data_IF_715098261112
#
_entry.id   IF_715098261112
#
_cell.length_a   1.000
_cell.length_b   1.000
_cell.length_c   1.000
_cell.angle_alpha   90.00
_cell.angle_beta   90.00
_cell.angle_gamma   90.00
#
_symmetry.space_group_name_H-M   'P 1'
#
loop_
_entity.id
_entity.type
_entity.pdbx_description
1 polymer ?
#
# COMPACT_ATOMS: atom_id res chain seq x y z
N UNK A 1 -4.21 14.10 19.46
CA UNK A 1 -5.54 15.18 18.81
C UNK A 1 -6.67 14.51 18.12
N UNK A 2 -5.68 13.28 16.96
CA UNK A 2 -6.66 12.43 16.14
C UNK A 2 -7.27 11.15 16.91
N UNK A 3 -7.05 10.98 17.80
CA UNK A 3 -7.23 9.59 18.25
C UNK A 3 -8.71 9.87 18.87
N UNK A 4 -8.89 10.85 19.76
CA UNK A 4 -10.19 11.39 20.22
C UNK A 4 -11.09 11.62 19.48
N UNK A 5 -10.86 12.20 18.06
CA UNK A 5 -12.01 12.35 17.08
C UNK A 5 -12.11 11.50 16.36
N UNK A 6 -11.49 10.25 15.78
CA UNK A 6 -11.80 8.85 15.53
C UNK A 6 -12.32 8.33 16.26
N UNK A 7 -12.32 8.50 17.70
CA UNK A 7 -12.97 7.56 18.67
C UNK A 7 -14.88 8.11 18.91
N UNK A 8 -14.90 9.40 18.69
CA UNK A 8 -16.11 10.45 18.42
C UNK A 8 -16.80 9.82 17.49
N UNK A 9 -16.26 9.78 16.34
CA UNK A 9 -16.40 9.33 14.77
C UNK A 9 -17.21 8.12 15.22
N UNK A 10 -16.34 6.95 15.74
CA UNK A 10 -16.64 5.36 15.74
C UNK A 10 -18.04 5.38 16.66
N UNK A 11 -17.55 5.96 17.55
CA UNK A 11 -19.02 6.04 18.73
C UNK A 11 -19.88 6.51 17.64
N UNK A 12 -20.54 8.04 17.14
CA UNK A 12 -21.04 8.36 16.43
C UNK A 12 -22.01 6.83 15.36
N UNK A 13 -21.06 6.43 14.53
CA UNK A 13 -21.15 5.43 13.58
C UNK A 13 -21.46 4.24 13.88
N UNK A 14 -21.68 3.83 14.99
CA UNK A 14 -21.88 2.87 15.71
C UNK A 14 -23.49 3.00 15.77
N UNK A 15 -23.78 4.05 16.45
CA UNK A 15 -24.71 4.42 17.14
C UNK A 15 -26.06 4.81 16.08
N UNK A 16 -26.13 5.57 15.69
CA UNK A 16 -26.42 6.23 14.56
C UNK A 16 -26.18 6.03 12.32
N UNK A 17 -25.24 5.47 12.54
CA UNK A 17 -25.24 4.85 11.49
C UNK A 17 -24.53 5.95 10.38
N UNK A 18 -24.58 5.21 9.20
CA UNK A 18 -23.75 6.14 7.92
C UNK A 18 -24.41 7.87 7.76
N UNK A 19 -26.12 7.65 8.04
CA UNK A 19 -26.68 8.39 7.62
C UNK A 19 -26.46 10.11 8.72
N UNK A 20 -25.79 9.79 9.97
CA UNK A 20 -25.83 11.03 10.46
C UNK A 20 -24.16 11.72 9.63
N UNK A 21 -23.48 11.35 8.89
CA UNK A 21 -22.11 11.84 8.50
C UNK A 21 -22.46 12.93 8.01
N UNK A 22 -21.35 13.83 7.49
CA UNK A 22 -21.09 15.24 6.90
C UNK A 22 -21.24 14.01 5.59
N UNK A 23 -21.45 14.73 4.09
CA UNK A 23 -21.28 14.78 3.03
C UNK A 23 -19.89 14.34 2.74
N UNK A 24 -19.46 15.24 3.52
CA UNK A 24 -17.87 14.99 3.40
C UNK A 24 -17.12 14.01 3.97
N UNK A 25 -17.48 13.60 5.12
CA UNK A 25 -17.43 12.29 6.04
C UNK A 25 -17.38 11.05 5.51
N UNK A 26 -18.65 11.09 4.94
CA UNK A 26 -19.29 9.94 4.07
C UNK A 26 -18.43 9.49 2.73
N UNK A 27 -18.02 11.02 2.37
CA UNK A 27 -17.40 11.02 0.71
C UNK A 27 -15.67 9.90 1.33
N UNK A 28 -15.64 10.22 1.93
CA UNK A 28 -13.88 9.61 2.69
C UNK A 28 -14.18 8.09 3.36
N UNK A 29 -14.85 8.50 4.15
CA UNK A 29 -15.44 6.43 4.14
C UNK A 29 -15.71 5.99 2.89
N UNK A 30 -16.30 6.25 2.31
CA UNK A 30 -16.63 5.34 0.97
C UNK A 30 -15.29 5.41 -0.02
N UNK A 31 -14.88 6.23 -0.03
CA UNK A 31 -13.11 6.39 -0.72
C UNK A 31 -12.15 4.89 0.01
N UNK A 32 -12.06 5.16 1.50
CA UNK A 32 -11.32 4.56 1.95
C UNK A 32 -11.58 2.76 2.13
N UNK A 33 -13.35 2.81 2.18
CA UNK A 33 -14.04 1.10 2.15
C UNK A 33 -13.83 0.77 0.80
N UNK A 34 -14.01 1.80 -0.46
CA UNK A 34 -13.41 1.08 -1.46
C UNK A 34 -11.92 0.59 -1.87
N UNK A 35 -10.98 1.40 -1.31
CA UNK A 35 -9.74 1.24 -1.42
C UNK A 35 -9.26 -0.35 -0.82
N UNK A 36 -9.70 -0.57 0.72
CA UNK A 36 -9.81 -1.32 1.26
C UNK A 36 -10.49 -2.85 0.83
N UNK A 37 -11.47 -2.83 0.22
CA UNK A 37 -12.06 -3.91 -0.87
C UNK A 37 -10.95 -4.29 -1.73
N UNK A 38 -10.65 -3.01 -2.66
CA UNK A 38 -10.01 -3.83 -3.49
C UNK A 38 -8.55 -4.26 -3.30
N UNK A 39 -8.21 -3.58 -2.40
CA UNK A 39 -6.93 -4.43 -2.12
C UNK A 39 -7.01 -5.98 -1.37
N UNK A 40 -8.17 -5.79 -0.30
CA UNK A 40 -8.43 -7.18 -0.07
C UNK A 40 -8.66 -8.22 -1.30
N UNK A 41 -9.48 -7.79 -2.34
CA UNK A 41 -9.80 -8.68 -3.28
C UNK A 41 -9.00 -9.31 -4.25
N UNK A 42 -7.76 -8.56 -4.73
CA UNK A 42 -6.60 -8.52 -5.13
C UNK A 42 -5.06 -9.53 -4.30
N UNK A 43 -5.28 -9.83 -2.78
CA UNK A 43 -5.11 -10.62 -1.47
C UNK A 43 -5.57 -11.73 -2.54
N UNK A 44 -7.19 -11.75 -1.96
CA UNK A 44 -7.68 -13.07 -2.10
C UNK A 44 -7.29 -13.94 -3.13
N UNK A 45 -7.59 -13.19 -4.14
CA UNK A 45 -7.52 -14.14 -5.66
C UNK A 45 -5.72 -14.44 -5.54
N UNK A 46 -5.14 -14.02 -5.29
CA UNK A 46 -3.81 -14.08 -5.45
C UNK A 46 -3.54 -15.55 -4.03
N UNK A 47 -4.00 -15.40 -3.57
CA UNK A 47 -4.07 -16.22 -2.41
C UNK A 47 -4.67 -17.66 -2.58
N UNK A 48 -5.62 -17.38 -3.35
CA UNK A 48 -6.49 -18.70 -4.03
C UNK A 48 -5.48 -19.48 -5.05
N UNK A 49 -4.75 -18.59 -5.54
CA UNK A 49 -4.07 -19.34 -6.94
C UNK A 49 -2.76 -20.32 -6.16
N UNK A 50 -2.16 -19.82 -5.21
CA UNK A 50 -1.31 -20.52 -4.49
C UNK A 50 -1.44 -21.79 -4.46
N UNK A 51 -0.10 -22.41 -5.27
CA UNK A 51 0.01 -24.39 -4.59
C UNK A 51 0.68 -24.66 -3.07
N UNK A 52 0.46 -25.70 -2.69
CA UNK A 52 1.25 -26.02 -1.79
C UNK A 52 2.62 -25.82 -1.70
N UNK A 53 3.33 -25.79 -2.99
CA UNK A 53 4.57 -26.03 -2.61
C UNK A 53 5.02 -23.95 -3.11
N UNK A 54 3.99 -23.53 -3.35
CA UNK A 54 4.49 -22.12 -3.09
C UNK A 54 4.32 -21.68 -1.46
N UNK A 55 3.32 -22.09 -0.73
CA UNK A 55 3.06 -21.52 0.53
C UNK A 55 4.42 -22.42 1.32
N UNK A 56 5.11 -23.31 0.90
CA UNK A 56 6.23 -23.82 1.71
C UNK A 56 7.35 -22.99 1.30
N UNK A 57 7.44 -22.72 0.20
CA UNK A 57 8.51 -21.94 -0.68
C UNK A 57 8.47 -19.97 0.27
N UNK A 58 7.23 -19.87 0.66
CA UNK A 58 7.01 -18.32 0.74
C UNK A 58 7.52 -18.56 2.73
N UNK A 59 7.01 -19.63 3.41
CA UNK A 59 7.49 -19.91 4.82
C UNK A 59 8.74 -20.10 4.80
N UNK A 60 9.83 -20.84 3.74
CA UNK A 60 11.09 -20.79 3.92
C UNK A 60 12.02 -19.93 3.96
N UNK A 61 11.45 -18.89 2.75
CA UNK A 61 11.80 -17.63 2.37
C UNK A 61 12.10 -16.83 3.54
N UNK A 62 10.57 -16.31 3.97
CA UNK A 62 10.31 -15.85 5.49
C UNK A 62 11.25 -16.12 6.57
N UNK A 63 11.56 -17.68 6.56
CA UNK A 63 12.49 -18.25 7.94
C UNK A 63 13.74 -18.01 7.71
N UNK A 64 13.99 -18.06 6.63
CA UNK A 64 15.34 -18.21 5.95
C UNK A 64 16.11 -16.31 6.52
N UNK A 65 14.79 -15.27 6.05
CA UNK A 65 15.55 -13.91 6.35
C UNK A 65 15.25 -13.27 7.61
N UNK A 66 15.17 -14.08 8.53
CA UNK A 66 14.99 -13.37 9.79
C UNK A 66 16.75 -13.73 10.67
N UNK A 67 16.87 -12.59 11.03
CA UNK A 67 17.98 -12.46 11.56
C UNK A 67 18.29 -13.52 13.26
N UNK A 68 16.98 -14.15 13.65
CA UNK A 68 17.06 -15.02 14.92
C UNK A 68 17.43 -16.47 13.88
N UNK A 69 16.78 -16.85 12.45
CA UNK A 69 17.49 -18.22 11.78
C UNK A 69 19.10 -17.93 11.88
N UNK A 70 19.45 -16.67 11.47
CA UNK A 70 21.01 -16.40 11.12
C UNK A 70 22.00 -16.89 12.53
N UNK A 71 21.18 -16.48 13.37
CA UNK A 71 22.03 -16.46 15.07
C UNK A 71 21.49 -17.88 15.08
N UNK A 72 20.67 -19.04 15.20
CA UNK A 72 20.34 -20.52 15.59
C UNK A 72 21.19 -20.68 14.63
N UNK A 73 21.45 -20.85 13.14
CA UNK A 73 22.01 -21.92 11.98
C UNK A 73 23.60 -21.43 12.81
N UNK A 74 24.16 -20.11 13.09
CA UNK A 74 25.25 -20.09 13.30
C UNK A 74 25.89 -20.82 14.26
N UNK A 75 24.99 -20.93 15.61
CA UNK A 75 25.29 -21.74 16.55
C UNK A 75 25.02 -23.50 16.56
N UNK A 76 24.49 -23.49 15.75
CA UNK A 76 24.39 -24.98 14.97
C UNK A 76 25.66 -25.39 14.45
N UNK A 77 26.21 -24.39 13.39
CA UNK A 77 27.28 -24.36 13.14
C UNK A 77 28.17 -24.63 13.85
N UNK A 78 28.67 -24.06 14.34
CA UNK A 78 29.72 -23.67 15.61
C UNK A 78 29.86 -25.11 16.67
N UNK A 79 28.23 -25.60 16.93
CA UNK A 79 28.23 -26.23 18.03
C UNK A 79 28.28 -27.24 17.30
N UNK A 80 28.02 -28.05 16.19
CA UNK A 80 28.63 -29.22 15.08
C UNK A 80 30.08 -29.08 15.20
N UNK A 81 30.68 -28.19 14.81
CA UNK A 81 32.56 -28.25 14.60
C UNK A 81 32.99 -28.10 15.68
N UNK A 82 32.65 -27.28 16.66
CA UNK A 82 33.02 -28.17 18.24
C UNK A 82 32.91 -29.16 18.82
N UNK A 83 31.62 -29.61 18.65
CA UNK A 83 31.30 -31.37 18.82
C UNK A 83 32.26 -32.27 18.38
N UNK A 84 32.50 -32.03 16.67
CA UNK A 84 33.39 -32.78 16.15
C UNK A 84 35.04 -32.71 16.69
N UNK A 85 35.52 -31.36 16.50
CA UNK A 85 36.96 -30.97 16.99
C UNK A 85 36.77 -31.39 18.29
N UNK A 86 36.38 -30.70 19.25
CA UNK A 86 36.75 -31.11 20.67
C UNK A 86 36.56 -32.77 21.13
N UNK A 87 35.29 -33.22 21.10
CA UNK A 87 35.24 -34.48 21.37
C UNK A 87 35.33 -35.20 20.97
N UNK A 88 35.29 -35.43 19.78
CA UNK A 88 35.07 -36.56 18.79
C UNK A 88 36.58 -36.87 17.95
N UNK A 89 37.96 -35.93 18.42
CA UNK A 89 39.31 -35.57 17.60
C UNK A 89 39.65 -36.34 19.14
N UNK A 90 39.05 -35.62 20.18
CA UNK A 90 40.28 -35.60 21.52
C UNK A 90 39.44 -37.20 22.28
N UNK A 91 38.83 -37.71 22.11
CA UNK A 91 38.47 -38.99 22.81
C UNK A 91 38.75 -40.35 21.58
N UNK A 92 39.43 -40.21 20.55
CA UNK A 92 40.36 -41.28 19.83
C UNK A 92 39.21 -42.25 19.08
N UNK A 93 37.71 -42.44 18.95
CA UNK A 93 37.09 -42.53 17.96
C UNK A 93 36.82 -42.02 16.90
N UNK A 94 37.63 -42.31 15.70
CA UNK A 94 37.95 -41.51 14.53
C UNK A 94 36.89 -40.44 14.35
N UNK A 95 36.34 -38.93 13.84
CA UNK A 95 35.55 -38.44 14.25
C UNK A 95 34.39 -38.66 12.90
N UNK A 96 33.10 -38.47 13.26
CA UNK A 96 31.97 -38.42 12.05
C UNK A 96 32.18 -37.59 11.11
N UNK A 97 33.02 -36.46 11.18
CA UNK A 97 33.13 -35.74 10.31
C UNK A 97 34.45 -34.65 10.25
N UNK A 98 35.49 -35.22 10.57
CA UNK A 98 36.70 -34.66 10.44
C UNK A 98 37.05 -33.23 9.43
N UNK A 99 38.22 -32.71 10.56
CA UNK A 99 38.22 -31.67 9.37
C UNK A 99 39.03 -32.31 7.90
N UNK A 100 38.31 -31.79 6.90
CA UNK A 100 37.69 -30.48 6.46
C UNK A 100 36.46 -30.68 6.56
N UNK A 101 35.40 -31.09 7.82
CA UNK A 101 33.90 -31.42 7.51
C UNK A 101 33.23 -31.62 6.15
N UNK A 102 33.48 -32.42 5.56
CA UNK A 102 32.86 -33.31 4.05
C UNK A 102 31.26 -32.51 4.02
N UNK A 103 31.18 -33.33 5.33
CA UNK A 103 29.94 -34.06 5.24
C UNK A 103 28.77 -32.87 5.77
N UNK A 104 28.90 -31.73 6.55
CA UNK A 104 28.83 -30.49 6.74
C UNK A 104 28.96 -29.87 5.71
N UNK A 105 29.91 -29.60 4.81
CA UNK A 105 29.91 -28.82 3.65
C UNK A 105 28.69 -29.01 2.71
N UNK A 106 28.96 -30.34 2.54
CA UNK A 106 27.76 -31.19 1.76
C UNK A 106 26.11 -30.75 1.87
N UNK A 107 26.28 -31.08 2.92
CA UNK A 107 24.87 -30.53 3.69
C UNK A 107 24.64 -28.59 3.25
N UNK A 108 25.65 -28.01 3.52
CA UNK A 108 25.35 -26.58 3.21
C UNK A 108 25.31 -26.58 1.98
N UNK A 109 25.65 -26.99 1.29
CA UNK A 109 25.48 -26.82 -0.20
C UNK A 109 24.47 -27.44 -1.16
N UNK A 110 23.88 -28.50 -0.55
CA UNK A 110 22.39 -28.45 -1.08
C UNK A 110 21.59 -27.58 -0.22
N UNK A 111 21.45 -27.20 0.82
CA UNK A 111 20.63 -26.14 1.19
C UNK A 111 20.92 -24.93 0.26
N UNK A 112 21.67 -24.24 -0.07
CA UNK A 112 22.33 -22.61 -0.57
C UNK A 112 21.78 -23.23 -2.07
N UNK A 113 22.06 -24.44 -2.85
CA UNK A 113 21.58 -24.68 -3.74
C UNK A 113 19.73 -25.11 -4.26
N UNK A 114 19.21 -25.16 -3.11
CA UNK A 114 17.68 -24.80 -3.12
C UNK A 114 17.02 -23.54 -2.66
N UNK A 115 18.11 -23.08 -1.49
CA UNK A 115 17.74 -21.76 -1.53
C UNK A 115 17.63 -20.49 -2.74
N UNK A 116 18.50 -20.46 -3.81
CA UNK A 116 18.09 -19.14 -4.57
C UNK A 116 16.79 -19.78 -5.60
N UNK A 117 16.65 -21.02 -6.00
CA UNK A 117 14.97 -21.10 -6.64
C UNK A 117 13.87 -20.86 -5.87
N UNK A 118 14.20 -21.35 -4.44
CA UNK A 118 13.30 -20.55 -3.48
C UNK A 118 12.70 -19.33 -3.12
N UNK A 119 13.93 -18.70 -2.81
CA UNK A 119 14.40 -17.22 -3.08
C UNK A 119 13.65 -16.41 -4.39
N UNK A 120 14.04 -16.84 -5.52
CA UNK A 120 13.42 -16.26 -6.92
C UNK A 120 12.08 -16.39 -7.09
N UNK A 121 11.32 -17.66 -6.89
CA UNK A 121 9.90 -17.64 -6.54
C UNK A 121 9.28 -17.45 -5.81
N UNK A 122 9.83 -16.57 -4.61
CA UNK A 122 9.59 -15.92 -3.69
C UNK A 122 9.11 -14.66 -4.17
N UNK A 123 10.19 -14.03 -4.99
CA UNK A 123 10.42 -12.69 -5.33
C UNK A 123 9.76 -12.56 -6.72
N UNK A 124 9.59 -13.46 -7.63
CA UNK A 124 8.94 -13.38 -8.29
C UNK A 124 7.43 -13.44 -8.83
N UNK A 125 6.42 -14.18 -7.89
CA UNK A 125 5.15 -13.50 -6.78
C UNK A 125 4.72 -12.11 -6.46
N UNK A 126 6.20 -11.80 -5.28
CA UNK A 126 6.13 -10.92 -4.68
C UNK A 126 6.16 -9.87 -6.01
N UNK A 127 6.94 -9.87 -6.82
CA UNK A 127 6.82 -8.65 -7.90
C UNK A 127 5.51 -9.13 -8.95
N UNK A 128 4.84 -10.03 -8.90
CA UNK A 128 3.59 -9.81 -9.81
C UNK A 128 2.55 -9.18 -9.12
N UNK A 129 2.41 -9.48 -7.19
CA UNK A 129 1.38 -8.88 -6.61
C UNK A 129 1.47 -7.17 -6.41
N UNK A 130 3.16 -6.51 -6.43
CA UNK A 130 2.97 -5.13 -6.35
C UNK A 130 3.02 -5.01 -8.13
N UNK A 131 2.98 -5.51 -8.97
CA UNK A 131 2.47 -5.38 -10.44
C UNK A 131 1.18 -5.29 -10.37
N UNK A 132 0.47 -5.94 -9.97
CA UNK A 132 -0.94 -5.78 -10.46
C UNK A 132 -1.50 -4.47 -9.08
N UNK A 133 -1.03 -4.33 -7.80
CA UNK A 133 -1.59 -2.92 -7.07
C UNK A 133 -0.92 -1.59 -7.72
N UNK A 134 -0.52 -1.75 -8.39
CA UNK A 134 0.51 -0.64 -9.32
C UNK A 134 -0.59 -0.06 -10.77
N UNK A 135 -0.73 -1.22 -10.92
CA UNK A 135 -1.91 -1.19 -12.00
C UNK A 135 -3.49 -0.58 -11.43
N UNK A 136 -4.15 -1.51 -10.46
CA UNK A 136 -4.46 -0.96 -9.89
C UNK A 136 -4.99 0.87 -9.67
N UNK A 137 -3.47 1.21 -8.78
CA UNK A 137 -3.44 3.00 -8.62
C UNK A 137 -3.32 3.35 -9.02
N UNK A 138 -2.44 2.79 -10.47
CA UNK A 138 -2.43 3.74 -12.03
C UNK A 138 -4.22 4.19 -12.44
N UNK A 139 -5.21 3.12 -12.59
CA UNK A 139 -6.26 3.43 -13.15
C UNK A 139 -7.08 4.52 -11.90
N UNK A 140 -6.82 4.24 -10.50
CA UNK A 140 -7.66 4.48 -9.74
C UNK A 140 -6.92 6.45 -10.07
N UNK A 141 -5.94 6.00 -9.99
CA UNK A 141 -5.05 7.97 -10.69
C UNK A 141 -5.23 8.46 -11.70
N UNK A 142 -5.57 7.64 -12.71
CA UNK A 142 -6.31 8.14 -14.70
C UNK A 142 -7.62 8.63 -13.80
N UNK A 143 -8.51 7.54 -13.36
CA UNK A 143 -10.08 7.99 -12.85
C UNK A 143 -10.26 9.53 -12.40
N UNK A 144 -9.18 9.89 -11.18
CA UNK A 144 -9.16 10.88 -10.15
C UNK A 144 -8.86 11.86 -11.31
N UNK A 145 -8.17 11.84 -11.97
CA UNK A 145 -7.13 12.78 -13.14
C UNK A 145 -8.34 13.61 -14.36
N UNK A 146 -9.51 12.52 -14.86
CA UNK A 146 -10.32 12.84 -15.53
C UNK A 146 -11.37 13.64 -15.07
N UNK A 147 -11.82 13.43 -13.62
CA UNK A 147 -12.76 13.63 -12.71
C UNK A 147 -12.23 15.27 -12.50
N UNK A 148 -11.04 15.90 -12.14
CA UNK A 148 -10.58 16.72 -11.95
C UNK A 148 -10.77 17.15 -12.79
N UNK A 149 -10.28 17.08 -14.12
CA UNK A 149 -10.47 17.94 -15.53
C UNK A 149 -11.59 18.47 -15.60
N UNK A 150 -12.92 17.39 -15.40
CA UNK A 150 -14.39 17.20 -15.65
C UNK A 150 -14.96 18.34 -14.41
N UNK A 151 -14.25 18.38 -13.42
CA UNK A 151 -14.89 19.91 -12.00
C UNK A 151 -14.10 20.92 -12.73
N UNK A 152 -13.04 21.29 -13.34
CA UNK A 152 -12.05 22.34 -14.05
C UNK A 152 -12.93 23.09 -15.12
N UNK A 153 -13.49 22.24 -16.03
CA UNK A 153 -14.37 22.66 -17.01
C UNK A 153 -15.89 23.16 -16.60
N UNK A 154 -15.93 22.52 -15.29
CA UNK A 154 -17.32 23.24 -14.63
C UNK A 154 -17.24 23.91 -14.02
N UNK A 155 -16.17 24.32 -14.00
CA UNK A 155 -15.74 25.83 -12.76
C UNK A 155 -15.16 26.50 -13.71
N UNK A 156 -14.84 26.62 -14.70
CA UNK A 156 -14.47 27.24 -16.08
C UNK A 156 -15.55 27.79 -16.82
N UNK A 157 -17.18 27.10 -16.92
CA UNK A 157 -18.25 27.49 -17.16
C UNK A 157 -19.17 28.15 -16.66
N UNK A 158 -18.75 28.11 -15.08
CA UNK A 158 -19.75 28.78 -14.15
C UNK A 158 -18.89 30.19 -13.94
N UNK A 159 -17.54 30.31 -14.07
CA UNK A 159 -16.65 31.65 -14.01
C UNK A 159 -17.52 32.37 -15.28
N UNK A 160 -17.26 31.71 -16.32
CA UNK A 160 -17.66 32.49 -17.66
C UNK A 160 -18.97 33.32 -17.91
N UNK A 161 -19.91 32.62 -17.03
CA UNK A 161 -21.20 32.66 -16.81
C UNK A 161 -21.53 34.05 -16.32
N UNK A 162 -20.99 33.53 -14.83
CA UNK A 162 -20.98 34.81 -13.81
C UNK A 162 -20.50 36.28 -14.51
N UNK A 163 -18.76 36.21 -14.97
CA UNK A 163 -18.73 37.25 -15.59
C UNK A 163 -19.25 38.22 -16.63
N UNK A 164 -20.33 37.48 -16.90
CA UNK A 164 -20.85 37.67 -18.72
C UNK A 164 -21.96 38.49 -17.85
N UNK A 165 -22.40 37.29 -16.67
CA UNK A 165 -23.46 38.50 -16.17
C UNK A 165 -23.43 40.12 -15.36
N UNK A 166 -22.18 39.79 -14.73
CA UNK A 166 -21.51 41.03 -14.01
C UNK A 166 -21.07 41.89 -15.16
N UNK A 167 -20.61 41.62 -16.50
CA UNK A 167 -20.85 42.69 -17.84
C UNK A 167 -22.14 43.46 -17.98
N UNK A 168 -22.85 42.68 -18.19
CA UNK A 168 -24.85 43.30 -18.80
C UNK A 168 -24.66 43.89 -17.87
N UNK A 169 -24.84 43.95 -16.10
CA UNK A 169 -24.93 44.69 -15.33
C UNK A 169 -23.86 45.72 -15.21
N UNK A 170 -23.09 45.91 -15.71
CA UNK A 170 -22.26 46.80 -15.35
C UNK A 170 -22.29 47.96 -16.79
N UNK A 171 -23.02 47.15 -17.84
CA UNK A 171 -23.30 47.86 -19.55
C UNK A 171 -24.56 48.16 -19.00
N UNK A 172 -25.42 47.65 -18.15
CA UNK A 172 -26.63 48.42 -17.96
C UNK A 172 -26.97 49.58 -17.23
N UNK A 173 -25.96 49.47 -15.77
CA UNK A 173 -25.77 50.42 -15.04
C UNK A 173 -25.19 51.88 -16.14
N UNK A 174 -24.43 51.39 -16.77
CA UNK A 174 -23.56 52.65 -17.43
C UNK A 174 -24.63 53.34 -18.93
N UNK A 175 -25.86 52.45 -19.40
CA UNK A 175 -26.75 52.51 -20.27
C UNK A 175 -27.77 53.38 -19.65
N UNK A 176 -27.81 53.57 -18.77
CA UNK A 176 -29.02 54.29 -17.64
C UNK A 176 -28.73 55.37 -18.16
N UNK A 177 -28.88 57.12 -18.92
CA UNK A 177 -28.56 58.16 -18.93
C UNK A 177 -28.49 59.24 -17.67
N UNK A 178 -27.58 59.90 -17.55
CA UNK A 178 -27.66 60.51 -16.37
C UNK A 178 -28.66 62.02 -16.34
N UNK A 179 -29.55 61.75 -16.82
CA UNK A 179 -30.78 62.55 -17.09
C UNK A 179 -31.48 62.74 -16.05
N UNK A 180 -31.41 61.54 -15.22
CA UNK A 180 -32.25 62.17 -13.46
C UNK A 180 -31.52 62.74 -12.58
N UNK A 181 -30.27 62.55 -12.95
CA UNK A 181 -29.37 64.10 -12.09
C UNK A 181 -29.12 65.33 -12.18
N UNK A 182 -30.34 65.52 -13.55
CA UNK A 182 -30.29 67.00 -14.33
C UNK A 182 -32.05 67.68 -13.97
N UNK A 183 -32.37 66.62 -12.85
CA UNK A 183 -34.18 67.29 -12.66
C UNK A 183 -34.46 67.36 -11.96
N UNK A 184 -33.37 66.83 -10.83
CA UNK A 184 -33.13 67.37 -8.80
C UNK A 184 -32.69 68.61 -8.61
N UNK A 185 -31.78 69.35 -9.54
CA UNK A 185 -31.28 69.94 -9.46
C UNK A 185 -31.65 71.31 -9.77
N UNK A 186 -33.01 71.33 -10.67
CA UNK A 186 -33.58 72.38 -10.73
C UNK A 186 -34.59 72.97 -9.89
N UNK A 187 -35.53 71.80 -9.05
CA UNK A 187 -36.03 72.45 -8.40
C UNK A 187 -35.76 73.17 -7.37
#
# INVERSE_FOLDING_TARGET
MSDAAIRDLCEKLLADGVEVLSASDRRLLEKVATRTHVARDINREFEQQLTFGDRLADRVAAIGGSWGFIITFSVVILGWTGLNTFVLTRWGSGGFDPYPYVFLNLILSMVAALQAPVIMMSQNRQAEKDRLAAEHDYEVNLKAEIEIMALHDKFEQLRTGELKTILERIETALAVPVDEQRRDSKG
#
